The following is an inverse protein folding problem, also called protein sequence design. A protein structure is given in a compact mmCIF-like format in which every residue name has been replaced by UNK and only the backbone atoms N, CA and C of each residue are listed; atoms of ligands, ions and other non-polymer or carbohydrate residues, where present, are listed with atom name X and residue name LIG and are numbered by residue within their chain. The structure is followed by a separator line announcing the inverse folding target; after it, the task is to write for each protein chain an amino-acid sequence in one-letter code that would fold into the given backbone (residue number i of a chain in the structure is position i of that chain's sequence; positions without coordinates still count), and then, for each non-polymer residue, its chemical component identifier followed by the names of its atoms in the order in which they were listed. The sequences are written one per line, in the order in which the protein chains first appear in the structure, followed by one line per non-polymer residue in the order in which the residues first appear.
data_IF_016661384345
#
_entry.id   IF_016661384345
#
_cell.length_a   1.000
_cell.length_b   1.000
_cell.length_c   1.000
_cell.angle_alpha   90.00
_cell.angle_beta   90.00
_cell.angle_gamma   90.00
#
_symmetry.space_group_name_H-M   'P 1'
#
loop_
_entity.id
_entity.type
_entity.pdbx_description
1 polymer ?
#
# COMPACT_ATOMS: atom_id res chain seq x y z
N UNK A 1 0.32 12.97 -19.53
CA UNK A 1 1.18 11.69 -19.81
C UNK A 1 1.66 11.60 -18.13
N UNK A 2 1.13 10.52 -17.67
CA UNK A 2 1.63 10.20 -16.09
C UNK A 2 3.00 9.60 -15.67
N UNK A 3 3.74 10.67 -14.91
CA UNK A 3 4.88 10.23 -14.42
C UNK A 3 5.31 9.13 -13.32
N UNK A 4 5.81 7.73 -13.92
CA UNK A 4 6.01 7.10 -13.43
C UNK A 4 7.36 7.17 -11.92
N UNK A 5 7.29 6.87 -11.04
CA UNK A 5 8.61 6.88 -10.47
C UNK A 5 9.42 5.62 -9.58
N UNK A 6 10.15 5.74 -9.61
CA UNK A 6 10.77 4.16 -8.87
C UNK A 6 10.94 4.90 -7.51
N UNK A 7 11.20 4.35 -6.28
CA UNK A 7 11.71 4.75 -5.18
C UNK A 7 12.04 3.12 -4.30
N UNK A 8 13.57 3.17 -3.96
CA UNK A 8 13.87 2.91 -3.29
C UNK A 8 14.56 2.83 -1.77
N UNK A 9 14.43 1.68 -0.71
CA UNK A 9 14.56 1.85 0.62
C UNK A 9 15.60 0.63 1.32
N UNK A 10 16.54 1.24 1.64
CA UNK A 10 17.87 -0.01 2.52
C UNK A 10 17.01 -0.16 3.61
N UNK A 11 16.39 -1.39 4.00
CA UNK A 11 16.43 -1.95 5.52
C UNK A 11 17.83 -2.21 5.80
N UNK A 12 18.13 -1.55 7.52
CA UNK A 12 19.44 -1.69 8.25
C UNK A 12 18.84 -3.35 9.07
N UNK A 13 20.32 -3.99 9.08
CA UNK A 13 20.14 -5.42 10.02
C UNK A 13 20.69 -5.10 10.98
N UNK A 14 19.89 -4.09 12.23
CA UNK A 14 19.70 -3.79 13.29
C UNK A 14 18.63 -5.05 14.15
N UNK A 15 17.49 -5.82 13.56
CA UNK A 15 16.56 -7.34 13.93
C UNK A 15 16.95 -8.11 13.11
N UNK A 16 16.80 -8.81 14.47
CA UNK A 16 16.84 -10.62 13.97
C UNK A 16 15.78 -10.69 12.49
N UNK A 17 14.66 -10.34 12.87
CA UNK A 17 13.86 -10.96 11.94
C UNK A 17 12.85 -9.77 11.62
N UNK A 18 12.36 -9.71 10.02
CA UNK A 18 11.40 -8.79 9.61
C UNK A 18 10.20 -9.42 9.57
N UNK A 19 8.84 -8.93 9.99
CA UNK A 19 7.43 -9.25 9.69
C UNK A 19 6.56 -7.71 9.62
N UNK A 20 5.36 -8.60 8.92
CA UNK A 20 4.84 -6.89 7.96
C UNK A 20 5.06 -5.42 7.75
N UNK A 21 5.60 -5.73 6.51
CA UNK A 21 5.75 -4.33 6.22
C UNK A 21 4.92 -3.67 5.22
N UNK A 22 4.78 -2.37 5.33
CA UNK A 22 3.99 -1.31 4.97
C UNK A 22 4.66 -0.40 4.61
N UNK A 23 3.62 0.05 2.90
CA UNK A 23 4.32 1.11 2.48
C UNK A 23 2.88 2.33 2.77
N UNK A 24 3.76 3.43 3.49
CA UNK A 24 3.28 4.73 3.97
C UNK A 24 3.07 5.45 2.94
N UNK A 25 1.96 6.26 2.37
CA UNK A 25 1.84 7.15 1.60
C UNK A 25 1.16 8.03 2.19
N UNK A 26 1.40 9.66 1.64
CA UNK A 26 0.50 10.78 2.14
C UNK A 26 0.04 11.60 1.05
N UNK A 27 -1.23 11.11 1.51
CA UNK A 27 -2.51 11.96 -0.10
C UNK A 27 -2.64 13.28 0.58
N UNK A 28 -2.29 14.28 -0.71
CA UNK A 28 -2.37 15.48 -0.62
C UNK A 28 -3.94 16.02 0.00
N UNK A 29 -4.08 17.37 0.10
CA UNK A 29 -5.77 17.52 0.43
C UNK A 29 -6.23 18.02 -0.85
N UNK A 30 -7.70 17.44 -0.93
CA UNK A 30 -8.27 17.96 -2.19
C UNK A 30 -9.05 19.10 -2.02
N UNK A 31 -8.64 20.37 -2.73
CA UNK A 31 -10.11 21.65 -2.08
C UNK A 31 -11.29 21.15 -2.32
N UNK A 32 -12.37 21.43 -2.01
CA UNK A 32 -13.80 21.31 -1.69
C UNK A 32 -14.25 21.59 -3.63
N UNK A 33 -14.91 20.48 -4.41
CA UNK A 33 -15.40 21.40 -5.65
C UNK A 33 -16.16 21.78 -6.14
N UNK A 34 -15.47 22.80 -6.61
CA UNK A 34 -16.56 24.23 -7.12
C UNK A 34 -17.73 23.85 -7.92
N UNK A 35 -17.51 23.50 -9.42
CA UNK A 35 -18.55 23.22 -10.05
C UNK A 35 -18.27 21.51 -10.39
N UNK A 36 -17.10 21.19 -9.83
CA UNK A 36 -16.92 19.56 -10.22
C UNK A 36 -16.83 18.38 -9.21
N UNK A 37 -16.28 17.59 -9.10
CA UNK A 37 -16.35 16.23 -8.43
C UNK A 37 -14.79 16.33 -8.14
N UNK A 38 -14.40 16.43 -6.54
CA UNK A 38 -12.76 15.76 -6.49
C UNK A 38 -13.03 14.89 -5.38
N UNK A 39 -12.44 13.48 -5.92
CA UNK A 39 -12.45 12.69 -5.20
C UNK A 39 -11.32 11.68 -5.66
N UNK A 40 -11.01 11.14 -4.24
CA UNK A 40 -9.65 9.69 -4.53
C UNK A 40 -10.58 8.75 -5.28
N UNK A 41 -9.53 7.64 -6.56
CA UNK A 41 -9.91 6.77 -6.71
C UNK A 41 -10.50 5.48 -5.89
N UNK A 42 -11.75 4.68 -6.05
CA UNK A 42 -11.29 3.47 -4.80
C UNK A 42 -10.31 2.82 -4.48
N UNK A 43 -9.85 2.25 -3.72
CA UNK A 43 -8.56 1.07 -3.31
C UNK A 43 -7.30 2.01 -3.65
N UNK A 44 -7.72 3.45 -3.70
CA UNK A 44 -5.81 4.72 -4.03
C UNK A 44 -4.63 3.86 -3.56
N UNK A 45 -4.92 3.36 -2.59
CA UNK A 45 -3.47 2.59 -1.68
C UNK A 45 -2.96 1.38 -3.07
N UNK A 46 -4.08 0.71 -3.10
CA UNK A 46 -3.43 0.05 -4.52
C UNK A 46 -3.10 0.04 -5.64
N UNK A 47 -3.57 1.35 -6.38
CA UNK A 47 -4.16 1.88 -7.63
C UNK A 47 -2.57 2.86 -7.36
N UNK A 48 -1.68 3.59 -6.65
CA UNK A 48 -0.52 3.66 -7.02
C UNK A 48 0.66 3.11 -7.00
N UNK A 49 0.34 1.76 -6.67
CA UNK A 49 1.16 0.66 -6.99
C UNK A 49 1.23 0.42 -7.95
N UNK A 50 2.32 0.41 -9.34
CA UNK A 50 2.31 -0.01 -9.97
C UNK A 50 3.11 -2.04 -10.02
N UNK A 51 4.37 -1.59 -9.35
CA UNK A 51 4.56 -2.66 -8.86
C UNK A 51 5.59 -2.48 -7.40
N UNK A 52 5.81 -3.40 -6.58
CA UNK A 52 6.58 -3.55 -5.50
C UNK A 52 7.42 -5.25 -5.55
N UNK A 53 8.31 -4.70 -5.33
CA UNK A 53 9.10 -6.05 -5.27
C UNK A 53 10.53 -5.70 -3.56
N UNK A 54 10.55 -7.24 -3.75
CA UNK A 54 11.86 -7.35 -2.63
C UNK A 54 13.21 -8.00 -2.97
N UNK A 55 14.39 -7.29 -2.86
CA UNK A 55 15.65 -7.66 -3.43
C UNK A 55 16.60 -8.40 -1.71
N UNK A 56 17.30 -9.49 -2.35
CA UNK A 56 18.14 -9.68 -1.08
C UNK A 56 19.84 -10.13 -2.07
N UNK A 57 20.51 -9.77 -1.59
CA UNK A 57 21.61 -9.60 -2.19
C UNK A 57 21.80 -9.88 -4.00
N UNK A 58 20.80 -8.60 -4.28
CA UNK A 58 20.55 -8.20 -5.61
C UNK A 58 19.59 -9.03 -6.57
N UNK A 59 19.31 -10.34 -6.10
CA UNK A 59 18.03 -10.92 -6.78
C UNK A 59 16.70 -10.65 -5.99
N UNK A 60 15.77 -10.49 -7.41
CA UNK A 60 14.53 -10.19 -6.74
C UNK A 60 13.56 -11.43 -6.58
N UNK A 61 13.28 -11.72 -5.39
CA UNK A 61 12.83 -12.93 -4.06
C UNK A 61 11.28 -12.80 -4.90
N UNK A 62 10.74 -11.56 -4.54
CA UNK A 62 9.37 -11.60 -4.70
C UNK A 62 8.45 -9.90 -5.15
N UNK A 63 7.72 -10.42 -6.35
CA UNK A 63 7.17 -9.18 -6.88
C UNK A 63 5.74 -8.94 -6.62
N UNK A 64 5.09 -8.27 -6.24
CA UNK A 64 3.60 -8.12 -6.59
C UNK A 64 3.40 -6.68 -7.33
N UNK A 65 1.83 -6.31 -8.11
CA UNK A 65 1.25 -5.41 -8.57
C UNK A 65 0.20 -4.91 -7.69
N UNK A 66 0.11 -3.83 -8.02
CA UNK A 66 -1.41 -2.55 -7.44
C UNK A 66 -2.89 -3.78 -7.47
N UNK A 67 -2.93 -4.29 -8.65
CA UNK A 67 -4.05 -4.46 -9.29
C UNK A 67 -4.12 -6.20 -8.87
N UNK A 68 -3.14 -7.13 -8.66
CA UNK A 68 -3.02 -8.46 -7.63
C UNK A 68 -3.04 -7.52 -6.49
N UNK A 69 -2.55 -6.81 -5.68
CA UNK A 69 -2.98 -7.35 -4.35
C UNK A 69 -4.37 -6.46 -4.11
N UNK A 70 -5.24 -6.04 -5.56
CA UNK A 70 -6.52 -5.50 -5.01
C UNK A 70 -7.26 -6.67 -5.30
N UNK A 71 -7.20 -7.68 -6.20
CA UNK A 71 -8.09 -8.97 -6.88
C UNK A 71 -7.48 -9.38 -4.89
N UNK A 72 -6.75 -9.88 -5.09
CA UNK A 72 -5.94 -10.49 -3.53
C UNK A 72 -6.89 -10.43 -2.39
N UNK A 73 -7.00 -9.27 -1.94
CA UNK A 73 -8.08 -8.12 -0.84
C UNK A 73 -9.55 -8.75 -1.32
N UNK A 74 -10.26 -8.60 -2.25
CA UNK A 74 -11.21 -8.97 -2.52
C UNK A 74 -11.17 -10.61 -2.44
N UNK A 75 -10.56 -11.34 -2.64
CA UNK A 75 -10.96 -13.22 -2.18
C UNK A 75 -10.65 -13.73 -0.90
N UNK A 76 -9.72 -12.91 0.13
CA UNK A 76 -9.23 -13.08 0.95
C UNK A 76 -9.32 -12.46 2.38
N UNK A 77 -10.13 -11.41 1.75
CA UNK A 77 -10.37 -10.32 3.20
C UNK A 77 -11.58 -10.81 3.71
N UNK A 78 -11.77 -10.81 5.24
CA UNK A 78 -12.53 -11.35 5.92
C UNK A 78 -13.59 -10.06 6.64
N UNK A 79 -14.56 -10.45 7.07
CA UNK A 79 -15.90 -9.29 6.94
C UNK A 79 -15.47 -8.28 8.18
N UNK A 80 -14.89 -8.99 9.15
CA UNK A 80 -14.13 -8.27 10.62
C UNK A 80 -13.39 -7.39 10.05
N UNK A 81 -12.45 -7.77 9.18
CA UNK A 81 -11.32 -6.74 8.99
C UNK A 81 -11.26 -5.80 7.85
N UNK A 82 -12.75 -5.73 7.29
CA UNK A 82 -12.80 -5.29 6.07
C UNK A 82 -12.20 -4.00 5.80
N UNK A 83 -13.50 -3.29 6.96
CA UNK A 83 -12.94 -1.44 7.20
C UNK A 83 -12.25 -1.14 7.84
N UNK A 84 -10.88 -1.76 8.56
CA UNK A 84 -10.41 -1.39 8.89
C UNK A 84 -9.09 -1.47 7.71
N UNK A 85 -9.09 -2.57 6.79
CA UNK A 85 -8.43 -2.27 5.79
C UNK A 85 -8.64 -1.45 4.64
N UNK A 86 -10.06 -0.91 4.76
CA UNK A 86 -10.15 0.05 4.04
C UNK A 86 -9.94 1.90 3.97
N UNK A 87 -9.84 1.50 5.39
CA UNK A 87 -8.99 2.91 6.13
C UNK A 87 -7.59 2.63 5.73
N UNK A 88 -6.91 1.90 5.92
CA UNK A 88 -5.63 1.68 5.58
C UNK A 88 -4.75 1.75 4.12
N UNK A 89 -5.84 1.76 3.59
CA UNK A 89 -5.54 1.57 1.42
C UNK A 89 -6.75 3.11 1.18
N UNK A 90 -7.34 3.36 2.05
CA UNK A 90 -7.62 4.76 1.38
C UNK A 90 -8.98 4.42 0.74
N UNK A 91 -9.74 3.53 0.81
CA UNK A 91 -11.00 3.23 0.35
C UNK A 91 -12.17 3.46 1.50
N UNK A 92 -12.25 4.91 1.69
CA UNK A 92 -13.66 5.21 2.68
C UNK A 92 -14.49 6.52 1.71
N UNK A 93 -15.30 6.50 2.54
CA UNK A 93 -16.51 7.90 1.85
C UNK A 93 -16.04 8.90 2.19
N UNK A 94 -15.39 8.73 3.05
CA UNK A 94 -14.32 10.66 3.53
C UNK A 94 -13.68 10.98 2.31
N UNK A 95 -12.74 9.58 1.13
CA UNK A 95 -12.05 10.14 0.25
C UNK A 95 -12.42 9.52 -1.11
N UNK A 96 -13.53 8.82 -1.33
CA UNK A 96 -13.64 8.45 -2.59
C UNK A 96 -14.82 9.04 -2.62
N UNK A 97 -15.70 9.22 -1.42
CA UNK A 97 -17.08 10.43 -2.01
C UNK A 97 -16.90 11.26 -2.80
N UNK A 98 -17.53 11.28 -4.24
CA UNK A 98 -17.52 13.37 -5.11
C UNK A 98 -18.66 13.92 -4.73
N UNK A 99 -19.13 13.54 -3.67
CA UNK A 99 -20.29 14.68 -2.71
C UNK A 99 -20.19 15.09 -1.60
N UNK A 100 -19.03 14.86 -0.79
CA UNK A 100 -18.63 15.08 0.09
C UNK A 100 -17.41 15.92 0.04
N UNK A 101 -17.42 17.51 0.75
CA UNK A 101 -16.84 18.63 0.45
C UNK A 101 -15.21 18.58 0.31
N UNK A 102 -13.82 19.40 0.93
CA UNK A 102 -13.03 19.33 0.72
C UNK A 102 -12.40 18.14 1.17
N UNK A 103 -11.28 17.11 0.98
CA UNK A 103 -10.59 16.44 1.50
C UNK A 103 -9.48 16.54 1.84
N UNK A 104 -9.25 16.31 3.41
CA UNK A 104 -7.87 16.44 3.97
C UNK A 104 -6.75 15.78 3.72
N UNK A 105 -5.44 16.11 3.68
CA UNK A 105 -4.59 15.61 3.65
C UNK A 105 -4.23 14.05 4.70
N UNK A 106 -4.04 12.88 3.91
CA UNK A 106 -4.26 11.85 4.96
C UNK A 106 -3.10 11.18 4.86
N UNK A 107 -2.61 10.66 5.45
CA UNK A 107 -1.39 9.34 5.10
C UNK A 107 -2.41 7.68 5.50
N UNK A 108 -1.42 6.74 4.52
CA UNK A 108 -2.42 5.36 4.28
C UNK A 108 -0.82 4.77 4.74
N UNK A 109 -1.58 3.54 5.29
CA UNK A 109 -0.71 2.50 5.65
C UNK A 109 -0.95 1.14 4.72
N UNK A 110 -0.64 0.85 3.43
CA UNK A 110 -0.64 0.30 2.79
C UNK A 110 -0.35 -1.33 3.01
N UNK A 111 -0.46 -2.15 3.13
CA UNK A 111 0.09 -3.46 3.94
C UNK A 111 0.87 -4.74 2.45
N UNK A 112 2.02 -4.36 2.46
CA UNK A 112 2.92 -5.46 1.98
C UNK A 112 2.17 -7.01 1.81
N UNK A 113 2.45 -7.69 0.97
CA UNK A 113 2.03 -9.42 0.95
C UNK A 113 2.48 -10.50 0.54
N UNK A 114 4.35 -9.43 0.96
CA UNK A 114 5.64 -10.84 0.67
C UNK A 114 5.07 -11.56 1.24
N UNK A 115 6.15 -12.76 0.72
CA UNK A 115 6.47 -14.23 1.58
C UNK A 115 6.76 -14.03 3.18
N UNK A 116 7.26 -12.95 3.49
CA UNK A 116 8.01 -12.93 5.06
C UNK A 116 6.73 -12.60 5.59
N UNK A 117 5.68 -11.70 5.16
CA UNK A 117 3.99 -11.26 5.58
C UNK A 117 3.29 -12.25 6.04
N UNK A 118 3.28 -13.65 5.29
CA UNK A 118 2.34 -14.74 4.66
C UNK A 118 2.31 -15.55 6.43
N UNK A 119 3.63 -15.76 7.27
CA UNK A 119 3.64 -16.66 8.63
C UNK A 119 4.75 -16.14 9.34
N UNK A 120 4.86 -16.59 10.56
CA UNK A 120 6.05 -16.33 11.17
C UNK A 120 6.84 -17.61 11.06
N UNK A 121 6.15 -18.90 10.81
CA UNK A 121 7.97 -19.76 10.78
C UNK A 121 8.55 -19.34 9.17
N UNK A 122 8.12 -18.46 8.31
CA UNK A 122 9.20 -18.20 6.90
C UNK A 122 9.81 -16.80 6.78
N UNK A 123 9.81 -16.61 8.27
CA UNK A 123 10.77 -15.34 8.59
C UNK A 123 12.62 -15.78 8.38
N UNK A 124 13.15 -15.17 7.89
CA UNK A 124 14.70 -14.84 7.57
C UNK A 124 15.20 -14.51 8.66
N UNK A 125 16.52 -15.13 8.26
CA UNK A 125 17.45 -14.97 9.14
C UNK A 125 18.53 -14.78 7.80
N UNK A 126 19.27 -13.44 8.04
CA UNK A 126 20.00 -12.74 7.58
C UNK A 126 19.23 -11.70 5.93
N UNK A 127 20.26 -11.40 5.34
CA UNK A 127 19.82 -9.71 5.03
C UNK A 127 19.22 -9.19 3.45
N UNK A 128 18.59 -8.45 3.74
CA UNK A 128 17.48 -7.98 2.64
C UNK A 128 18.03 -5.81 2.77
N UNK A 129 18.82 -6.16 0.85
CA UNK A 129 18.71 -4.63 0.87
C UNK A 129 17.61 -4.84 0.03
N UNK A 130 16.44 -3.88 0.22
CA UNK A 130 15.65 -3.59 -0.04
C UNK A 130 16.38 -2.25 -1.03
N UNK A 131 16.00 -2.22 -2.31
CA UNK A 131 16.36 -0.98 -3.25
C UNK A 131 14.96 -0.75 -3.68
#
# INVERSE_FOLDING_TARGET
MLRKRKVSCTVSRNGDLIHKTYLQVKLPELPAPGAGTNAWVENVGHMLIQEVYIEIGGQQIDKHYGDWLNVWNELTQTAEKESGYNVMIGNTADLTDPSNSAKDETTLYIPLQFWLNTDLKSNLHQTIRIV
#
